data_IF_617871272133
#
_entry.id   IF_617871272133
#
_cell.length_a   1.000
_cell.length_b   1.000
_cell.length_c   1.000
_cell.angle_alpha   90.00
_cell.angle_beta   90.00
_cell.angle_gamma   90.00
#
_symmetry.space_group_name_H-M   'P 1'
#
loop_
_entity.id
_entity.type
_entity.pdbx_description
1 polymer ?
#
# COMPACT_ATOMS: atom_id res chain seq x y z
N UNK A 1 5.92 -5.48 -4.43
CA UNK A 1 4.46 -5.69 -5.30
C UNK A 1 3.44 -6.60 -4.57
N UNK A 2 4.04 -7.77 -3.69
CA UNK A 2 3.19 -8.59 -3.40
C UNK A 2 2.24 -8.23 -2.45
N UNK A 3 3.11 -7.75 -1.32
CA UNK A 3 1.88 -6.90 -0.11
C UNK A 3 0.69 -6.39 -0.79
N UNK A 4 0.95 -5.49 -1.58
CA UNK A 4 -0.27 -4.49 -2.25
C UNK A 4 -1.16 -5.40 -3.24
N UNK A 5 -0.71 -6.28 -3.59
CA UNK A 5 -1.77 -7.08 -4.26
C UNK A 5 -2.31 -7.80 -3.14
N UNK A 6 -2.00 -8.42 -2.43
CA UNK A 6 -2.40 -9.18 -1.06
C UNK A 6 -3.69 -8.57 -0.40
N UNK A 7 -3.06 -7.24 -0.20
CA UNK A 7 -3.69 -6.24 0.48
C UNK A 7 -5.23 -5.67 -0.13
N UNK A 8 -5.21 -5.72 -1.50
CA UNK A 8 -6.17 -5.36 -2.63
C UNK A 8 -7.26 -6.63 -2.51
N UNK A 9 -6.25 -7.92 -2.79
CA UNK A 9 -6.85 -8.97 -2.80
C UNK A 9 -7.96 -9.73 -1.74
N UNK A 10 -7.50 -8.66 -0.09
CA UNK A 10 -8.61 -9.03 0.75
C UNK A 10 -9.68 -8.21 0.49
N UNK A 11 -10.08 -7.90 0.18
CA UNK A 11 -11.53 -7.54 -0.71
C UNK A 11 -11.83 -8.10 -1.51
N UNK A 12 -11.43 -8.67 -2.46
CA UNK A 12 -11.82 -9.69 -3.47
C UNK A 12 -11.51 -9.29 -4.45
N UNK A 13 -11.42 -10.38 -5.91
CA UNK A 13 -10.58 -10.26 -7.08
C UNK A 13 -11.10 -8.98 -7.81
N UNK A 14 -12.47 -9.11 -7.70
CA UNK A 14 -13.26 -7.93 -8.76
C UNK A 14 -12.36 -6.47 -8.10
N UNK A 15 -12.69 -6.71 -6.84
CA UNK A 15 -12.30 -4.70 -6.62
C UNK A 15 -10.57 -4.91 -6.67
N UNK A 16 -10.25 -5.81 -6.51
CA UNK A 16 -8.48 -5.86 -6.51
C UNK A 16 -8.37 -5.34 -8.29
N UNK A 17 -8.76 -5.73 -9.03
CA UNK A 17 -9.08 -5.63 -10.45
C UNK A 17 -9.60 -4.32 -11.23
N UNK A 18 -10.27 -3.98 -10.40
CA UNK A 18 -10.99 -2.02 -10.54
C UNK A 18 -9.81 -1.46 -9.86
N UNK A 19 -9.30 -1.57 -8.42
CA UNK A 19 -8.20 -0.73 -8.08
C UNK A 19 -7.06 -0.29 -8.76
N UNK A 20 -6.66 -1.58 -9.88
CA UNK A 20 -5.20 -1.21 -10.44
C UNK A 20 -5.45 -0.92 -11.59
N UNK A 21 -6.72 -1.23 -12.19
CA UNK A 21 -7.72 -0.68 -13.51
C UNK A 21 -7.45 1.34 -13.12
N UNK A 22 -7.93 1.64 -12.00
CA UNK A 22 -7.99 3.13 -11.87
C UNK A 22 -6.48 3.17 -11.35
N UNK A 23 -5.56 2.68 -10.88
CA UNK A 23 -4.31 3.26 -11.01
C UNK A 23 -3.53 3.47 -11.90
N UNK A 24 -4.27 2.54 -13.06
CA UNK A 24 -2.87 3.00 -13.87
C UNK A 24 -3.98 3.92 -15.37
N UNK A 25 -5.18 3.97 -15.46
CA UNK A 25 -6.02 4.96 -16.34
C UNK A 25 -6.45 6.29 -15.48
N UNK A 26 -6.33 6.07 -14.36
CA UNK A 26 -6.76 7.54 -13.84
C UNK A 26 -5.94 8.56 -13.29
N UNK A 27 -4.73 7.57 -12.78
CA UNK A 27 -3.69 7.98 -11.97
C UNK A 27 -2.05 8.00 -12.96
N UNK A 28 -2.05 6.71 -14.06
CA UNK A 28 -0.91 6.68 -14.56
C UNK A 28 0.00 6.05 -13.57
N UNK A 29 -0.53 5.17 -12.76
CA UNK A 29 0.63 4.29 -11.81
C UNK A 29 0.25 3.35 -11.93
N UNK A 30 0.90 2.55 -12.69
CA UNK A 30 1.47 1.40 -13.31
C UNK A 30 1.58 0.46 -11.71
N UNK A 31 1.53 -0.72 -11.40
CA UNK A 31 2.04 -1.75 -10.70
C UNK A 31 2.79 -1.61 -9.98
N UNK A 32 4.51 -1.64 -10.98
CA UNK A 32 5.21 -2.13 -11.19
C UNK A 32 6.50 -0.68 -10.45
N UNK A 33 5.70 0.26 -10.84
CA UNK A 33 5.73 1.52 -10.10
C UNK A 33 5.65 2.00 -8.88
N UNK A 34 4.57 1.62 -8.58
CA UNK A 34 4.23 2.01 -6.98
C UNK A 34 5.59 2.25 -6.01
N UNK A 35 6.26 1.02 -6.09
CA UNK A 35 7.44 1.29 -5.08
C UNK A 35 8.17 2.99 -4.84
N UNK A 36 8.12 3.04 -6.66
CA UNK A 36 8.75 4.47 -6.69
C UNK A 36 7.95 5.82 -6.60
N UNK A 37 6.64 5.53 -6.54
CA UNK A 37 5.58 6.70 -6.47
C UNK A 37 4.27 5.99 -4.98
N UNK A 38 5.22 6.60 -4.45
CA UNK A 38 4.77 6.34 -2.94
C UNK A 38 3.35 7.12 -2.62
N UNK A 39 3.89 8.27 -2.68
CA UNK A 39 3.23 9.51 -2.32
C UNK A 39 2.01 9.69 -3.46
N UNK A 40 2.40 9.88 -4.80
CA UNK A 40 1.01 9.82 -5.88
C UNK A 40 0.02 8.18 -5.65
N UNK A 41 0.47 7.36 -5.48
CA UNK A 41 0.01 5.87 -4.79
C UNK A 41 -0.66 6.19 -3.75
N UNK A 42 -0.43 6.83 -2.42
CA UNK A 42 -1.19 7.26 -1.53
C UNK A 42 -2.37 7.88 -1.91
N UNK A 43 -2.14 8.78 -2.45
CA UNK A 43 -3.09 10.11 -2.96
C UNK A 43 -4.06 9.05 -4.06
N UNK A 44 -3.74 8.28 -4.86
CA UNK A 44 -4.76 7.99 -5.57
C UNK A 44 -5.68 7.01 -4.66
N UNK A 45 -4.96 6.26 -3.46
CA UNK A 45 -6.30 5.52 -2.96
C UNK A 45 -6.89 6.25 -2.00
N UNK A 46 -6.26 7.61 -1.65
CA UNK A 46 -7.31 8.62 -0.89
C UNK A 46 -8.37 9.59 -1.95
N UNK A 47 -8.00 9.46 -3.09
CA UNK A 47 -9.48 10.35 -3.77
C UNK A 47 -10.32 8.72 -4.35
N UNK A 48 -9.54 7.47 -4.15
CA UNK A 48 -10.29 6.48 -4.91
C UNK A 48 -11.73 6.02 -3.27
N UNK A 49 -11.10 6.42 -2.44
CA UNK A 49 -11.81 5.68 -1.08
C UNK A 49 -11.79 6.69 0.51
N UNK A 50 -11.66 8.00 0.31
CA UNK A 50 -12.01 9.20 1.36
C UNK A 50 -10.33 8.36 2.47
N UNK A 51 -10.88 8.35 3.60
CA UNK A 51 -10.44 8.43 4.50
C UNK A 51 -10.56 6.61 5.06
N UNK A 52 -11.39 5.84 4.09
CA UNK A 52 -10.92 4.07 4.27
C UNK A 52 -9.82 3.92 3.05
N UNK A 53 -9.27 4.51 2.78
CA UNK A 53 -7.45 4.53 2.31
C UNK A 53 -6.38 4.38 3.33
N UNK A 54 -6.89 4.78 4.31
CA UNK A 54 -5.95 4.50 5.98
C UNK A 54 -5.89 3.42 6.00
N UNK A 55 -7.35 2.58 6.13
CA UNK A 55 -7.55 1.18 6.65
C UNK A 55 -6.47 0.33 5.57
N UNK A 56 -6.59 0.17 4.07
CA UNK A 56 -6.19 -0.29 3.18
C UNK A 56 -4.76 -0.27 3.41
N UNK A 57 -4.05 0.83 3.52
CA UNK A 57 -2.65 1.14 3.58
C UNK A 57 -2.21 0.89 4.61
N UNK A 58 -2.51 0.60 5.77
CA UNK A 58 -2.58 -0.47 7.21
C UNK A 58 -2.54 -1.38 6.93
N UNK A 59 -3.34 -2.10 6.38
CA UNK A 59 -3.29 -3.62 5.70
C UNK A 59 -2.34 -3.90 4.86
N UNK A 60 -1.84 -3.11 3.81
CA UNK A 60 -0.76 -3.42 3.25
C UNK A 60 0.80 -3.14 3.59
N UNK A 61 0.73 -2.71 4.72
CA UNK A 61 2.16 -2.11 5.54
C UNK A 61 1.77 -3.28 6.05
N UNK A 62 1.04 -4.11 6.89
CA UNK A 62 1.36 -5.04 7.78
C UNK A 62 1.36 -6.05 7.09
N UNK A 63 0.92 -6.37 5.85
CA UNK A 63 1.69 -7.46 4.78
C UNK A 63 3.22 -7.34 4.38
N UNK A 64 3.41 -6.23 4.16
CA UNK A 64 4.84 -6.27 4.06
C UNK A 64 5.47 -6.53 5.34
N UNK A 65 5.17 -5.41 6.62
CA UNK A 65 6.32 -6.50 7.56
C UNK A 65 6.18 -7.87 7.65
N UNK A 66 5.40 -8.37 7.60
CA UNK A 66 5.07 -9.94 7.64
C UNK A 66 6.01 -10.78 6.24
N UNK A 67 5.76 -9.91 5.18
CA UNK A 67 6.93 -10.38 3.74
C UNK A 67 8.28 -10.53 4.44
N UNK A 68 8.60 -9.33 5.16
CA UNK A 68 9.98 -9.42 5.50
C UNK A 68 10.40 -10.06 6.39
N UNK A 69 9.79 -10.51 7.42
CA UNK A 69 9.94 -11.65 8.71
C UNK A 69 10.22 -9.82 9.46
N UNK A 70 9.30 -8.78 9.88
CA UNK A 70 9.74 -7.96 10.78
C UNK A 70 8.33 -7.98 11.23
N UNK A 71 8.56 -7.57 12.92
CA UNK A 71 7.74 -7.21 13.30
C UNK A 71 6.61 -5.76 13.11
N UNK A 72 5.51 -6.16 13.12
CA UNK A 72 5.05 -4.70 12.68
C UNK A 72 4.59 -4.10 14.11
N UNK A 73 4.87 -2.99 14.27
CA UNK A 73 4.37 -2.48 15.58
C UNK A 73 3.19 -0.91 15.28
N UNK A 74 2.55 -0.93 15.51
CA UNK A 74 1.55 0.28 15.28
C UNK A 74 2.10 1.43 16.15
N UNK A 75 2.90 2.49 15.11
CA UNK A 75 3.15 3.40 15.79
C UNK A 75 1.90 4.62 15.68
N UNK A 76 1.86 5.65 16.59
CA UNK A 76 0.74 7.08 16.19
C UNK A 76 1.67 7.79 15.61
N UNK A 77 0.74 8.40 14.60
CA UNK A 77 1.60 9.87 13.96
C UNK A 77 2.43 9.21 12.28
N UNK A 78 2.71 7.95 12.29
CA UNK A 78 3.22 7.32 11.43
C UNK A 78 2.46 6.96 10.14
N UNK A 79 3.14 7.77 8.78
CA UNK A 79 2.55 7.62 7.70
C UNK A 79 2.97 6.20 6.96
N UNK A 80 2.13 6.15 5.82
CA UNK A 80 2.76 4.80 5.03
C UNK A 80 4.10 4.94 4.46
N UNK A 81 4.66 5.86 4.41
CA UNK A 81 6.22 6.27 3.85
C UNK A 81 6.72 5.64 5.03
N UNK A 82 6.66 6.36 6.39
CA UNK A 82 7.42 5.69 7.29
C UNK A 82 7.66 4.54 7.86
N UNK A 83 6.35 3.82 7.91
CA UNK A 83 7.06 2.34 8.04
C UNK A 83 7.63 1.73 7.11
N UNK A 84 7.36 2.01 5.56
CA UNK A 84 8.71 1.63 4.37
C UNK A 84 9.94 1.90 5.00
N UNK A 85 10.07 3.09 5.05
CA UNK A 85 11.87 3.52 5.40
C UNK A 85 11.97 3.01 6.87
N UNK A 86 11.55 2.52 7.81
CA UNK A 86 11.74 2.16 8.96
C UNK A 86 11.99 0.26 8.49
N UNK A 87 11.21 -0.10 7.70
CA UNK A 87 11.34 -1.51 6.93
C UNK A 87 12.32 -1.46 6.46
N UNK A 88 13.02 -0.60 5.69
CA UNK A 88 14.24 -0.93 4.72
C UNK A 88 15.53 -0.23 5.66
N UNK A 89 15.50 0.18 6.64
CA UNK A 89 16.65 0.11 7.53
C UNK A 89 16.81 -1.05 8.85
N UNK A 90 15.36 -1.70 9.21
CA UNK A 90 15.84 -3.28 9.75
C UNK A 90 16.31 -3.93 8.73
N UNK A 91 16.01 -3.80 7.44
CA UNK A 91 16.96 -5.57 6.62
C UNK A 91 17.90 -5.15 6.14
N UNK A 92 18.78 -4.19 6.78
CA UNK A 92 19.84 -3.56 6.80
C UNK A 92 21.27 -4.42 7.36
#
# INVERSE_FOLDING_TARGET
>A
MEAVDEGFLALGDSIRQAIYWHLENRFSIKQNEIPNKLKEFMEALKNMFGSGAEILLKIIIKRFYIKLNLKFKDVEGWSFIDYIENAKKLIK
#
